data_IF_660443043133
#
_entry.id   IF_660443043133
#
_cell.length_a   1.000
_cell.length_b   1.000
_cell.length_c   1.000
_cell.angle_alpha   90.00
_cell.angle_beta   90.00
_cell.angle_gamma   90.00
#
_symmetry.space_group_name_H-M   'P 1'
#
loop_
_entity.id
_entity.type
_entity.pdbx_description
1 polymer ?
#
# COMPACT_ATOMS: atom_id res chain seq x y z
N UNK A 1 -0.72 -50.76 -36.11
CA UNK A 1 -0.49 -50.24 -35.04
C UNK A 1 -0.45 -48.43 -34.89
N UNK A 2 -1.37 -48.12 -34.72
CA UNK A 2 -1.60 -46.30 -34.43
C UNK A 2 -0.68 -46.10 -33.34
N UNK A 3 0.54 -44.85 -33.89
CA UNK A 3 0.46 -43.59 -32.71
C UNK A 3 0.95 -42.72 -32.99
N UNK A 4 0.57 -41.66 -34.21
CA UNK A 4 1.03 -39.97 -34.14
C UNK A 4 1.32 -39.03 -32.52
N UNK A 5 2.76 -39.04 -33.13
CA UNK A 5 3.25 -38.13 -31.89
C UNK A 5 3.11 -36.75 -32.15
N UNK A 6 1.94 -35.97 -32.12
CA UNK A 6 1.94 -34.70 -32.11
C UNK A 6 1.47 -34.29 -30.85
N UNK A 7 2.07 -33.07 -30.03
CA UNK A 7 1.66 -32.61 -29.28
C UNK A 7 2.57 -31.54 -28.86
N UNK A 8 2.84 -30.41 -29.73
CA UNK A 8 1.88 -29.36 -29.12
C UNK A 8 3.33 -28.49 -28.11
N UNK A 9 3.69 -27.57 -28.16
CA UNK A 9 3.81 -26.25 -27.83
C UNK A 9 3.94 -26.12 -26.40
N UNK A 10 4.44 -26.11 -25.66
CA UNK A 10 4.87 -25.37 -24.28
C UNK A 10 5.73 -24.25 -24.98
N UNK A 11 4.57 -22.92 -25.49
CA UNK A 11 5.26 -21.33 -25.04
C UNK A 11 5.31 -21.60 -23.43
N UNK A 12 5.80 -21.57 -22.83
CA UNK A 12 6.71 -21.22 -20.89
C UNK A 12 6.16 -19.69 -21.38
N UNK A 13 5.12 -19.15 -21.54
CA UNK A 13 5.10 -17.76 -20.78
C UNK A 13 5.04 -17.96 -19.92
N UNK A 14 6.40 -17.20 -19.35
CA UNK A 14 6.32 -16.99 -18.22
C UNK A 14 6.10 -15.38 -17.43
N UNK A 15 4.28 -16.04 -17.19
CA UNK A 15 3.90 -15.09 -16.69
C UNK A 15 4.61 -15.06 -15.11
N UNK A 16 4.88 -13.47 -15.41
CA UNK A 16 6.31 -12.86 -14.33
C UNK A 16 4.94 -12.84 -13.13
N UNK A 17 5.02 -13.23 -12.02
CA UNK A 17 3.96 -13.01 -10.90
C UNK A 17 4.33 -11.43 -10.70
N UNK A 18 4.00 -10.61 -11.14
CA UNK A 18 4.22 -9.40 -10.31
C UNK A 18 4.09 -9.54 -9.11
N UNK A 19 4.84 -9.86 -8.05
CA UNK A 19 4.88 -9.29 -6.77
C UNK A 19 4.34 -7.94 -6.39
N UNK A 20 3.09 -8.10 -6.21
CA UNK A 20 2.61 -7.11 -5.47
C UNK A 20 3.42 -6.46 -4.45
N UNK A 21 3.57 -4.95 -4.17
CA UNK A 21 4.86 -4.81 -3.94
C UNK A 21 4.46 -4.24 -2.23
N UNK A 22 4.27 -4.15 -1.24
CA UNK A 22 3.48 -3.70 -0.10
C UNK A 22 4.52 -3.07 0.78
N UNK A 23 3.84 -1.99 1.25
CA UNK A 23 5.01 -1.10 1.81
C UNK A 23 4.31 -0.76 3.44
N UNK A 24 4.94 -1.01 4.39
CA UNK A 24 4.59 -0.91 5.60
C UNK A 24 4.65 0.55 6.85
N UNK A 25 3.62 1.06 6.76
CA UNK A 25 3.64 2.70 7.21
C UNK A 25 2.79 2.10 8.86
N UNK A 26 3.87 2.66 9.97
CA UNK A 26 3.36 2.42 11.35
C UNK A 26 3.15 3.97 11.70
N UNK A 27 2.27 4.22 12.60
CA UNK A 27 1.41 5.14 13.11
C UNK A 27 2.17 5.73 14.69
N UNK A 28 2.49 6.56 14.96
CA UNK A 28 3.95 7.02 16.12
C UNK A 28 2.90 7.35 16.99
N UNK A 29 1.61 7.47 16.81
CA UNK A 29 0.72 7.75 18.01
C UNK A 29 -0.11 6.85 18.98
N UNK A 30 -0.06 5.65 17.99
CA UNK A 30 -0.95 4.37 18.19
C UNK A 30 -0.10 2.70 17.97
N UNK A 31 0.82 3.08 17.90
CA UNK A 31 1.91 2.10 17.03
C UNK A 31 1.31 1.07 16.48
N UNK A 32 0.39 1.31 15.89
CA UNK A 32 -0.39 0.56 14.69
C UNK A 32 0.29 0.42 13.35
N UNK A 33 -0.17 -0.64 12.55
CA UNK A 33 0.38 -0.63 11.42
C UNK A 33 -0.03 -0.76 10.20
N UNK A 34 -0.15 -0.42 9.10
CA UNK A 34 -1.01 -0.37 8.03
C UNK A 34 -0.13 -0.83 6.87
N UNK A 35 -0.08 -1.67 6.13
CA UNK A 35 -0.05 -2.29 4.90
C UNK A 35 -0.44 -2.09 3.61
N UNK A 36 0.25 -1.02 2.80
CA UNK A 36 -0.30 -0.68 1.70
C UNK A 36 0.36 -0.77 0.16
N UNK A 37 -0.72 -1.34 -0.86
CA UNK A 37 -0.31 -1.30 -2.10
C UNK A 37 0.50 -0.67 -3.05
N UNK A 38 1.02 -0.58 -4.14
CA UNK A 38 1.63 0.68 -4.91
C UNK A 38 0.31 1.35 -5.10
N UNK A 39 -0.81 0.55 -5.37
CA UNK A 39 -2.09 1.39 -6.14
C UNK A 39 -2.88 2.64 -5.02
N UNK A 40 -2.74 1.89 -3.60
CA UNK A 40 -3.47 2.48 -2.78
C UNK A 40 -2.30 3.32 -2.44
N UNK A 41 -1.02 3.72 -2.58
CA UNK A 41 -0.18 4.23 -1.92
C UNK A 41 -0.38 5.65 -3.18
N UNK A 42 -0.21 5.49 -3.59
CA UNK A 42 -0.26 6.71 -5.45
C UNK A 42 -1.35 7.11 -5.10
N UNK A 43 -2.29 6.76 -4.43
CA UNK A 43 -3.17 7.69 -3.78
C UNK A 43 -3.63 8.89 -2.86
N UNK A 44 -2.51 8.51 -2.02
CA UNK A 44 -2.07 9.54 -0.94
C UNK A 44 -0.55 10.13 -1.32
N UNK A 45 -0.28 11.29 -2.08
CA UNK A 45 0.97 11.86 -2.43
C UNK A 45 1.90 11.79 -1.24
N UNK A 46 1.16 12.12 -0.38
CA UNK A 46 2.20 12.88 1.16
C UNK A 46 3.19 11.06 1.33
N UNK A 47 2.76 10.24 1.40
CA UNK A 47 3.13 8.51 1.48
C UNK A 47 3.78 8.20 0.60
N UNK A 48 3.00 8.66 -0.92
CA UNK A 48 4.07 8.31 -2.39
C UNK A 48 5.76 8.87 -1.88
N UNK A 49 5.77 10.42 -1.84
CA UNK A 49 6.61 10.73 -1.68
C UNK A 49 7.77 10.77 -0.15
N UNK A 50 6.98 10.21 0.63
CA UNK A 50 7.91 9.11 1.52
C UNK A 50 8.70 8.22 1.01
N UNK A 51 8.03 7.20 0.96
CA UNK A 51 8.91 6.34 -0.41
C UNK A 51 10.20 6.31 -1.33
N UNK A 52 9.12 7.58 -2.14
CA UNK A 52 10.38 7.92 -3.15
C UNK A 52 11.86 8.33 -2.80
N UNK A 53 11.17 9.65 -1.85
CA UNK A 53 12.67 10.52 -1.31
C UNK A 53 12.93 9.44 0.31
N UNK A 54 12.80 8.20 0.37
CA UNK A 54 13.25 7.62 2.35
C UNK A 54 14.65 7.81 2.34
N UNK A 55 15.25 8.32 1.07
CA UNK A 55 17.18 8.44 1.27
C UNK A 55 17.46 9.95 1.99
N UNK A 56 16.73 10.69 1.79
CA UNK A 56 16.76 12.07 1.65
C UNK A 56 16.21 12.90 3.33
N UNK A 57 15.55 11.98 4.09
CA UNK A 57 14.81 11.86 5.37
C UNK A 57 15.73 11.36 6.28
N UNK A 58 17.06 11.72 6.62
CA UNK A 58 17.02 10.88 7.85
C UNK A 58 16.12 10.08 8.87
N UNK A 59 15.87 9.27 8.99
CA UNK A 59 15.00 8.43 9.78
C UNK A 59 13.40 8.34 9.38
N UNK A 60 12.93 8.04 8.59
CA UNK A 60 11.87 7.74 8.34
C UNK A 60 11.46 6.62 8.31
N UNK A 61 12.45 5.53 7.97
CA UNK A 61 12.56 3.83 7.90
C UNK A 61 12.82 3.70 9.57
N UNK A 62 11.98 3.12 10.77
CA UNK A 62 12.42 2.71 11.75
C UNK A 62 13.58 1.39 11.10
N UNK A 63 14.19 0.62 12.46
CA UNK A 63 14.73 -1.00 12.41
C UNK A 63 14.10 -1.96 11.53
N UNK A 64 12.98 -1.99 11.83
CA UNK A 64 12.34 -2.74 11.01
C UNK A 64 11.76 -2.77 9.80
N UNK A 65 12.35 -1.62 9.08
CA UNK A 65 11.74 -1.23 7.64
C UNK A 65 11.04 -0.25 7.32
N UNK A 66 9.40 -0.30 8.59
CA UNK A 66 8.34 0.18 8.76
C UNK A 66 8.40 2.22 8.78
N UNK A 67 7.98 2.35 7.40
CA UNK A 67 8.20 3.79 7.68
C UNK A 67 6.98 4.79 8.64
N UNK A 68 7.81 5.31 9.54
CA UNK A 68 7.21 5.75 10.83
C UNK A 68 6.42 7.12 9.56
N UNK A 69 5.11 7.36 10.75
CA UNK A 69 4.10 8.42 10.17
C UNK A 69 4.52 9.21 11.33
N UNK A 70 4.35 10.58 11.00
CA UNK A 70 4.27 11.84 12.00
C UNK A 70 3.01 11.61 13.01
N UNK A 71 3.51 12.03 14.33
CA UNK A 71 2.37 11.75 15.38
C UNK A 71 1.06 12.94 15.35
N UNK A 72 1.53 13.37 14.70
CA UNK A 72 -0.07 14.53 13.67
C UNK A 72 -0.83 13.66 13.20
N UNK A 73 -0.87 12.44 12.30
CA UNK A 73 -1.62 11.41 11.71
C UNK A 73 -1.87 10.43 13.03
N UNK A 74 -3.13 10.70 13.07
CA UNK A 74 -4.09 9.68 13.50
C UNK A 74 -4.49 8.52 13.21
N UNK A 75 -4.69 6.96 13.35
CA UNK A 75 -4.85 5.86 12.74
C UNK A 75 -6.21 5.92 12.31
N UNK A 76 -7.26 6.36 13.02
CA UNK A 76 -8.76 6.80 12.81
C UNK A 76 -9.19 7.29 11.85
N UNK A 77 -8.65 8.38 11.66
CA UNK A 77 -9.14 9.43 10.63
C UNK A 77 -8.00 8.77 9.37
N UNK A 78 -7.21 8.26 9.53
CA UNK A 78 -6.10 7.65 7.93
C UNK A 78 -7.14 6.49 7.60
N UNK A 79 -7.37 6.06 8.44
CA UNK A 79 -8.06 4.53 8.12
C UNK A 79 -9.26 5.04 7.51
N UNK A 80 -10.45 5.94 7.93
CA UNK A 80 -11.14 6.68 7.37
C UNK A 80 -11.50 7.16 5.83
N UNK A 81 -9.90 8.20 5.91
CA UNK A 81 -9.52 8.77 4.67
C UNK A 81 -9.55 7.40 3.33
N UNK A 82 -8.84 6.80 3.52
CA UNK A 82 -7.74 5.72 2.98
C UNK A 82 -9.41 4.73 2.40
N UNK A 83 -10.19 4.48 3.38
CA UNK A 83 -11.08 3.75 3.07
C UNK A 83 -12.26 4.78 2.33
N UNK A 84 -12.43 5.82 2.41
CA UNK A 84 -13.30 6.72 1.47
C UNK A 84 -12.38 6.96 0.16
N UNK A 85 -11.69 6.84 -0.02
CA UNK A 85 -10.49 7.05 -1.30
C UNK A 85 -10.83 5.41 -1.85
N UNK A 86 -10.68 4.51 -1.26
CA UNK A 86 -10.29 2.97 -2.14
C UNK A 86 -12.38 2.84 -2.17
N UNK A 87 -13.10 2.80 -1.48
CA UNK A 87 -14.35 2.61 -1.85
C UNK A 87 -15.37 3.52 -2.77
N UNK A 88 -14.14 4.93 -3.36
CA UNK A 88 -14.66 6.21 -4.06
C UNK A 88 -16.62 6.77 -2.88
N UNK A 89 -16.04 6.53 -1.86
CA UNK A 89 -17.31 6.91 -0.76
C UNK A 89 -16.48 8.77 -0.11
N UNK A 90 -16.49 9.73 -0.27
CA UNK A 90 -16.28 11.01 0.13
C UNK A 90 -17.27 11.33 1.45
N UNK A 91 -18.56 10.56 1.20
CA UNK A 91 -19.67 11.22 2.18
C UNK A 91 -19.05 10.40 3.37
N UNK A 92 -18.75 9.32 3.37
CA UNK A 92 -18.19 8.59 4.77
C UNK A 92 -17.33 9.23 5.63
N UNK A 93 -16.66 10.08 5.56
CA UNK A 93 -15.81 10.88 6.02
C UNK A 93 -16.36 11.85 7.13
N UNK A 94 -17.86 12.51 6.74
CA UNK A 94 -18.91 13.09 7.52
C UNK A 94 -19.27 12.45 8.64
N UNK A 95 -19.14 11.18 8.36
CA UNK A 95 -19.62 10.40 9.92
C UNK A 95 -18.39 10.08 10.90
N UNK A 96 -17.01 9.28 9.89
CA UNK A 96 -15.76 8.94 10.46
C UNK A 96 -15.21 9.90 11.19
N UNK A 97 -14.99 11.21 10.43
CA UNK A 97 -13.94 12.27 11.25
C UNK A 97 -14.58 12.87 12.05
N UNK A 98 -13.98 13.70 13.16
CA UNK A 98 -14.83 14.61 14.31
C UNK A 98 -15.29 16.11 13.18
N UNK A 99 -15.94 16.79 13.89
CA UNK A 99 -16.79 17.63 13.63
C UNK A 99 -15.24 19.21 13.79
N UNK A 100 -15.17 18.50 14.50
CA UNK A 100 -13.69 19.63 15.53
C UNK A 100 -12.58 19.20 16.34
#
# INVERSE_FOLDING_TARGET
MTSTLRKMNESSETGEAHQEMIYPFRFGTSNKLIYLTQEQLDRIPYLSALVAHKNDFSSIENENGEYVLSSRIRYTWFTAILRSITTEQPSALFTELPED
#
